data_IF_748293958300
#
_entry.id   IF_748293958300
#
_cell.length_a   1.000
_cell.length_b   1.000
_cell.length_c   1.000
_cell.angle_alpha   90.00
_cell.angle_beta   90.00
_cell.angle_gamma   90.00
#
_symmetry.space_group_name_H-M   'P 1'
#
loop_
_entity.id
_entity.type
_entity.pdbx_description
1 polymer ?
#
# COMPACT_ATOMS: atom_id res chain seq x y z
N UNK A 1 0.13 9.26 -17.65
CA UNK A 1 -0.04 11.18 -17.18
C UNK A 1 -1.59 11.05 -17.33
N UNK A 2 -2.34 12.46 -17.51
CA UNK A 2 -4.03 12.15 -17.93
C UNK A 2 -3.71 11.84 -18.95
N UNK A 3 -3.10 12.70 -19.76
CA UNK A 3 -3.63 12.61 -21.44
C UNK A 3 -3.20 11.17 -22.36
N UNK A 4 -2.14 10.32 -21.72
CA UNK A 4 -2.03 9.07 -22.12
C UNK A 4 -3.36 8.64 -21.85
N UNK A 5 -3.50 8.46 -20.85
CA UNK A 5 -4.49 7.55 -20.05
C UNK A 5 -5.68 8.30 -20.75
N UNK A 6 -6.43 9.08 -21.29
CA UNK A 6 -7.70 9.40 -22.34
C UNK A 6 -7.42 9.01 -23.86
N UNK A 7 -6.06 9.09 -23.93
CA UNK A 7 -5.88 8.57 -25.13
C UNK A 7 -6.27 7.27 -25.23
N UNK A 8 -5.50 6.48 -24.54
CA UNK A 8 -5.56 5.06 -24.70
C UNK A 8 -7.11 4.68 -24.13
N UNK A 9 -7.82 5.39 -23.60
CA UNK A 9 -9.16 5.00 -23.59
C UNK A 9 -9.42 4.89 -24.74
N UNK A 10 -9.85 6.18 -25.58
CA UNK A 10 -10.40 6.53 -27.03
C UNK A 10 -9.62 5.44 -27.89
N UNK A 11 -8.65 5.38 -27.91
CA UNK A 11 -7.90 4.24 -29.14
C UNK A 11 -8.49 3.23 -28.88
N UNK A 12 -8.50 2.26 -27.70
CA UNK A 12 -9.44 1.08 -27.69
C UNK A 12 -10.96 1.55 -27.62
N UNK A 13 -11.95 2.24 -27.75
CA UNK A 13 -12.90 2.18 -27.75
C UNK A 13 -12.75 2.68 -29.19
N UNK A 14 -12.39 3.08 -29.96
CA UNK A 14 -12.16 3.27 -31.75
C UNK A 14 -12.09 2.27 -32.35
N UNK A 15 -11.14 1.18 -31.72
CA UNK A 15 -10.64 0.25 -32.53
C UNK A 15 -11.77 -1.21 -31.97
N UNK A 16 -12.26 -0.59 -31.10
CA UNK A 16 -13.53 -2.16 -30.88
C UNK A 16 -12.55 -2.66 -29.77
N UNK A 17 -11.46 -2.49 -29.42
CA UNK A 17 -10.83 -3.62 -28.38
C UNK A 17 -11.44 -3.35 -26.62
N UNK A 18 -11.56 -4.30 -26.15
CA UNK A 18 -12.48 -4.79 -24.94
C UNK A 18 -12.09 -4.52 -23.52
N UNK A 19 -12.20 -3.64 -23.35
CA UNK A 19 -11.58 -2.58 -22.01
C UNK A 19 -11.98 -1.99 -20.55
N UNK A 20 -12.20 -3.04 -20.10
CA UNK A 20 -13.25 -1.94 -18.34
C UNK A 20 -12.74 -1.21 -18.01
N UNK A 21 -11.04 -1.54 -16.88
CA UNK A 21 -10.37 -0.95 -16.09
C UNK A 21 -9.15 0.04 -16.86
N UNK A 22 -8.61 0.83 -16.27
CA UNK A 22 -7.59 1.52 -16.09
C UNK A 22 -6.91 1.63 -14.34
N UNK A 23 -5.74 1.00 -14.95
CA UNK A 23 -4.81 1.08 -13.87
C UNK A 23 -3.98 2.26 -13.53
N UNK A 24 -3.84 2.99 -12.65
CA UNK A 24 -2.65 3.88 -11.78
C UNK A 24 -2.11 3.90 -10.93
N UNK A 25 -0.54 3.00 -11.29
CA UNK A 25 0.15 2.88 -10.61
C UNK A 25 1.08 4.25 -9.54
N UNK A 26 1.62 4.03 -8.84
CA UNK A 26 2.56 4.89 -7.66
C UNK A 26 2.54 6.37 -8.34
N UNK A 27 2.81 6.50 -9.89
CA UNK A 27 4.01 7.42 -10.45
C UNK A 27 2.66 8.62 -10.33
N UNK A 28 1.12 7.94 -9.90
CA UNK A 28 -0.32 9.08 -10.28
C UNK A 28 -0.36 10.21 -8.93
N UNK A 29 0.36 9.58 -7.76
CA UNK A 29 0.57 10.20 -6.57
C UNK A 29 1.53 11.54 -6.55
N UNK A 30 1.67 12.68 -5.84
CA UNK A 30 3.00 13.82 -5.63
C UNK A 30 3.68 13.26 -4.90
N UNK A 31 5.01 12.46 -5.58
CA UNK A 31 5.51 12.38 -4.82
C UNK A 31 5.85 11.20 -3.97
N UNK A 32 5.31 10.31 -4.08
CA UNK A 32 4.81 8.67 -3.70
C UNK A 32 3.54 8.88 -2.08
N UNK A 33 3.33 9.80 -1.74
CA UNK A 33 1.88 10.15 -1.22
C UNK A 33 0.17 9.79 -1.50
N UNK A 34 0.33 8.77 -1.19
CA UNK A 34 -0.86 8.32 -1.56
C UNK A 34 -2.63 9.35 -1.04
N UNK A 35 -3.54 9.58 -1.83
CA UNK A 35 -4.44 10.48 -1.78
C UNK A 35 -4.33 11.86 -2.51
N UNK A 36 -3.33 11.65 -2.98
CA UNK A 36 -3.00 13.33 -3.75
C UNK A 36 -2.31 12.48 -5.14
N UNK A 37 -2.64 13.84 -6.12
CA UNK A 37 -1.93 13.36 -7.60
C UNK A 37 -1.17 14.15 -7.72
N UNK A 38 -0.18 13.65 -8.83
CA UNK A 38 0.94 14.57 -9.52
C UNK A 38 0.58 15.87 -10.55
N UNK A 39 0.04 16.67 -9.99
CA UNK A 39 -0.48 18.13 -10.58
C UNK A 39 0.01 18.09 -11.76
N UNK A 40 1.39 17.95 -12.27
CA UNK A 40 2.08 17.69 -13.61
C UNK A 40 1.55 16.72 -14.63
N UNK A 41 1.68 15.63 -14.11
CA UNK A 41 0.85 14.21 -14.88
C UNK A 41 -0.59 14.48 -14.83
N UNK A 42 -0.91 14.63 -13.84
CA UNK A 42 -2.63 14.37 -13.82
C UNK A 42 -2.96 15.78 -13.14
N UNK A 43 -3.28 16.50 -13.81
CA UNK A 43 -3.68 18.23 -13.88
C UNK A 43 -5.08 18.23 -13.40
N UNK A 44 -5.79 17.50 -13.83
CA UNK A 44 -7.56 17.41 -13.76
C UNK A 44 -8.00 15.81 -13.60
N UNK A 45 -7.52 15.31 -12.46
CA UNK A 45 -7.83 13.71 -12.32
C UNK A 45 -9.20 13.51 -12.34
N UNK A 46 -10.40 14.08 -11.81
CA UNK A 46 -11.56 14.29 -11.77
C UNK A 46 -12.44 14.10 -13.09
N UNK A 47 -11.85 15.18 -13.78
CA UNK A 47 -12.39 15.20 -15.65
C UNK A 47 -12.01 13.91 -16.02
N UNK A 48 -10.62 13.55 -15.69
CA UNK A 48 -10.34 12.30 -16.64
C UNK A 48 -10.68 11.07 -15.99
N UNK A 49 -11.13 10.73 -14.86
CA UNK A 49 -12.18 9.90 -14.52
C UNK A 49 -13.36 9.60 -14.83
N UNK A 50 -13.94 11.15 -15.12
CA UNK A 50 -15.42 11.60 -15.55
C UNK A 50 -15.44 10.81 -17.23
N UNK A 51 -14.40 11.32 -17.77
CA UNK A 51 -14.00 10.89 -19.06
C UNK A 51 -13.85 9.64 -19.95
N UNK A 52 -12.87 8.76 -18.72
CA UNK A 52 -13.13 6.84 -18.91
C UNK A 52 -14.68 6.75 -18.37
N UNK A 53 -15.02 7.07 -17.31
CA UNK A 53 -16.01 6.52 -17.13
C UNK A 53 -17.93 6.90 -18.15
N UNK A 54 -17.49 7.49 -19.14
CA UNK A 54 -18.66 8.30 -19.96
C UNK A 54 -18.26 7.08 -21.46
N UNK A 55 -16.85 6.68 -21.52
CA UNK A 55 -16.31 5.85 -22.45
C UNK A 55 -17.04 4.46 -21.80
N UNK A 56 -17.79 3.92 -21.41
CA UNK A 56 -17.93 2.55 -20.31
C UNK A 56 -16.90 2.03 -19.51
N UNK A 57 -15.74 2.79 -19.14
CA UNK A 57 -14.61 1.92 -18.14
C UNK A 57 -14.62 2.94 -17.06
N UNK A 58 -13.85 2.04 -16.31
CA UNK A 58 -13.21 2.68 -14.85
C UNK A 58 -11.96 2.77 -14.44
N UNK A 59 -11.93 3.32 -13.66
CA UNK A 59 -10.37 3.68 -13.31
C UNK A 59 -9.90 3.29 -11.61
N UNK A 60 -8.96 2.56 -11.29
CA UNK A 60 -7.97 2.40 -10.24
C UNK A 60 -7.17 2.68 -9.80
N UNK A 61 -6.74 3.34 -8.56
CA UNK A 61 -5.59 3.71 -8.00
C UNK A 61 -4.91 2.90 -7.50
N UNK A 62 -3.33 3.32 -7.29
CA UNK A 62 -2.52 2.08 -5.91
C UNK A 62 -2.98 3.27 -4.75
N UNK A 63 -3.54 2.37 -3.83
CA UNK A 63 -3.01 3.14 -2.26
C UNK A 63 -2.25 1.73 -1.80
N UNK A 64 -1.23 1.97 -0.78
CA UNK A 64 -0.67 1.17 -0.19
C UNK A 64 -0.43 1.59 1.39
N UNK A 65 -0.48 0.60 2.07
CA UNK A 65 -0.23 1.06 3.98
C UNK A 65 0.78 1.58 4.30
N UNK A 66 1.82 1.49 3.74
CA UNK A 66 3.32 2.60 4.04
C UNK A 66 2.53 4.35 3.66
N UNK A 67 2.90 4.93 4.96
CA UNK A 67 3.11 5.98 4.72
C UNK A 67 4.34 6.92 4.98
N UNK A 68 4.74 8.45 3.47
CA UNK A 68 5.26 8.79 4.06
C UNK A 68 5.78 9.84 4.73
N UNK A 69 7.32 9.40 5.26
CA UNK A 69 7.01 10.69 6.37
C UNK A 69 7.37 12.24 5.41
N UNK A 70 6.71 12.93 6.35
CA UNK A 70 6.63 14.12 5.77
C UNK A 70 5.78 15.12 6.49
N UNK A 71 6.30 16.03 7.00
CA UNK A 71 5.27 17.13 8.08
C UNK A 71 4.64 17.77 7.18
N UNK A 72 4.63 18.19 5.92
CA UNK A 72 3.65 18.63 4.81
C UNK A 72 2.96 17.65 4.56
N UNK A 73 2.70 16.61 4.84
CA UNK A 73 1.78 15.24 4.40
C UNK A 73 0.33 15.25 5.19
N UNK A 74 -0.32 15.71 5.03
CA UNK A 74 -1.82 15.32 6.00
C UNK A 74 -1.85 14.43 6.72
N UNK A 75 -2.01 12.99 5.25
CA UNK A 75 -2.11 11.77 6.34
C UNK A 75 -1.13 11.61 7.41
N UNK A 76 0.33 11.93 6.88
CA UNK A 76 1.13 11.46 7.95
C UNK A 76 1.13 12.62 9.48
N UNK A 77 0.79 13.90 9.08
CA UNK A 77 0.65 14.64 10.35
C UNK A 77 -0.41 14.11 10.97
N UNK A 78 -1.91 13.56 10.65
CA UNK A 78 -2.77 13.41 11.17
C UNK A 78 -2.69 11.94 12.09
N UNK A 79 -1.76 10.64 11.06
CA UNK A 79 -1.50 10.04 11.88
C UNK A 79 -0.46 9.72 13.06
N UNK A 80 0.41 10.60 13.24
CA UNK A 80 1.05 11.06 14.25
C UNK A 80 0.26 11.45 15.46
N UNK A 81 -0.37 12.47 15.12
CA UNK A 81 -1.49 13.32 16.15
C UNK A 81 -2.37 11.85 17.36
N UNK A 82 -2.82 11.20 15.94
CA UNK A 82 -3.88 10.54 16.40
C UNK A 82 -3.23 9.02 16.76
N UNK A 83 -1.52 9.02 16.92
CA UNK A 83 -0.85 8.19 17.65
C UNK A 83 -1.56 6.50 16.55
N UNK A 84 -1.72 6.33 15.18
CA UNK A 84 -2.62 5.39 14.54
C UNK A 84 -1.08 4.24 14.16
N UNK A 85 0.21 4.73 14.19
CA UNK A 85 1.21 4.52 13.13
C UNK A 85 1.34 2.79 14.58
N UNK A 86 1.92 1.99 13.48
CA UNK A 86 2.76 0.66 14.17
C UNK A 86 3.96 1.13 14.73
N UNK A 87 4.10 0.81 15.88
CA UNK A 87 5.05 1.03 16.93
C UNK A 87 6.24 -0.32 17.34
N UNK A 88 7.08 -0.05 16.59
CA UNK A 88 7.75 -1.02 17.49
C UNK A 88 7.75 -1.62 18.94
N UNK A 89 7.85 -3.01 19.01
CA UNK A 89 7.56 -3.43 20.24
C UNK A 89 8.59 -3.17 21.10
N UNK A 90 8.58 -2.63 22.51
CA UNK A 90 9.47 -2.23 23.63
C UNK A 90 10.74 -3.22 23.16
N UNK A 91 12.15 -3.02 23.13
CA UNK A 91 12.97 -3.85 23.48
C UNK A 91 13.23 -4.70 24.55
N UNK A 92 12.47 -4.29 25.26
CA UNK A 92 12.32 -5.12 27.19
C UNK A 92 11.01 -6.26 26.74
N UNK A 93 9.83 -5.68 26.40
CA UNK A 93 8.74 -6.41 25.80
C UNK A 93 9.27 -7.59 25.06
N UNK A 94 10.11 -7.75 23.59
CA UNK A 94 10.57 -8.43 23.10
C UNK A 94 11.22 -9.46 23.55
N UNK A 95 12.06 -9.10 24.39
CA UNK A 95 12.82 -9.87 25.16
C UNK A 95 12.20 -10.84 26.31
N UNK A 96 11.46 -9.96 27.02
CA UNK A 96 10.09 -10.77 27.62
C UNK A 96 9.50 -11.90 27.11
N UNK A 97 8.97 -11.54 25.54
CA UNK A 97 8.23 -12.62 24.41
C UNK A 97 9.18 -13.43 24.47
N UNK A 98 10.39 -13.13 23.85
CA UNK A 98 11.62 -14.25 23.43
C UNK A 98 12.06 -14.78 24.86
N UNK A 99 12.31 -14.61 25.67
CA UNK A 99 12.21 -15.61 26.74
C UNK A 99 11.25 -16.28 27.39
N UNK A 100 9.98 -16.06 27.19
CA UNK A 100 8.83 -16.49 27.42
C UNK A 100 8.87 -17.90 26.51
N UNK A 101 8.97 -17.62 25.66
CA UNK A 101 9.12 -18.44 24.16
C UNK A 101 9.82 -19.68 24.17
N UNK A 102 11.30 -19.06 24.85
CA UNK A 102 12.33 -20.07 24.62
C UNK A 102 11.94 -20.98 26.07
N UNK A 103 11.64 -20.39 27.24
CA UNK A 103 11.01 -21.49 28.56
C UNK A 103 10.29 -22.45 27.76
N UNK A 104 9.12 -21.76 27.09
CA UNK A 104 7.92 -22.78 26.96
C UNK A 104 8.16 -23.86 25.78
N UNK A 105 9.44 -23.40 24.90
CA UNK A 105 9.97 -24.49 23.60
C UNK A 105 10.78 -25.68 24.35
N UNK A 106 11.32 -24.92 25.36
CA UNK A 106 12.41 -25.75 26.65
C UNK A 106 11.34 -27.02 27.07
N UNK A 107 10.31 -26.90 27.37
CA UNK A 107 9.66 -27.22 28.54
C UNK A 107 8.90 -27.96 27.61
N UNK A 108 8.62 -28.04 26.19
CA UNK A 108 7.63 -28.89 25.67
C UNK A 108 8.54 -29.68 24.86
N UNK A 109 10.23 -29.80 24.64
CA UNK A 109 10.84 -30.61 24.27
C UNK A 109 10.91 -31.82 24.08
N UNK A 110 9.61 -32.71 24.86
CA UNK A 110 9.12 -34.08 24.54
C UNK A 110 8.21 -34.62 23.81
N UNK A 111 7.34 -33.06 23.71
CA UNK A 111 6.32 -33.17 23.06
C UNK A 111 6.17 -33.19 21.86
N UNK A 112 5.67 -34.59 20.79
CA UNK A 112 5.97 -34.37 19.45
C UNK A 112 5.34 -33.64 18.38
N UNK A 113 4.00 -32.89 19.03
CA UNK A 113 3.08 -31.50 18.42
C UNK A 113 3.60 -30.62 17.77
N UNK A 114 4.54 -29.87 18.42
CA UNK A 114 5.27 -28.96 18.11
C UNK A 114 6.42 -28.70 17.53
N UNK A 115 5.95 -28.65 16.22
CA UNK A 115 7.54 -28.74 15.06
C UNK A 115 7.47 -27.80 14.05
N UNK A 116 6.38 -26.68 14.75
CA UNK A 116 5.97 -26.02 13.01
C UNK A 116 6.18 -24.57 13.29
N UNK A 117 7.24 -24.01 14.25
CA UNK A 117 7.77 -22.86 14.95
C UNK A 117 9.55 -22.80 14.55
N UNK A 118 10.04 -23.88 14.15
CA UNK A 118 11.30 -23.93 14.15
C UNK A 118 12.20 -22.96 12.95
N UNK A 119 11.62 -22.92 11.76
CA UNK A 119 12.00 -22.15 10.73
C UNK A 119 11.81 -20.35 10.43
N UNK A 120 12.83 -19.76 10.48
CA UNK A 120 12.68 -18.25 10.43
C UNK A 120 13.01 -17.62 11.20
N UNK A 121 14.01 -18.20 11.74
CA UNK A 121 14.92 -16.74 12.82
C UNK A 121 16.49 -16.79 12.48
N UNK A 122 17.33 -16.75 11.00
CA UNK A 122 18.25 -16.57 10.67
C UNK A 122 18.12 -14.78 10.07
N UNK A 123 19.28 -14.11 11.05
CA UNK A 123 19.45 -12.50 10.45
C UNK A 123 20.71 -12.48 9.25
N UNK A 124 19.99 -12.17 8.14
CA UNK A 124 20.62 -11.78 7.49
C UNK A 124 20.74 -9.77 7.44
#
# INVERSE_FOLDING_TARGET
>A
SQQYTEYLASKYTEIGFPVDVFWLGIEHTNGKMYFTWNETLFPDPKKMSEDIRDKGKEMVTIVDPHIKVSKSYFIYSSGVEEDVFVKEIDRTQRKTILQLLRRTTQSLAGVPTLKIFQADASPG
#
